data_IF_688226362529
#
_entry.id   IF_688226362529
#
_cell.length_a   1.000
_cell.length_b   1.000
_cell.length_c   1.000
_cell.angle_alpha   90.00
_cell.angle_beta   90.00
_cell.angle_gamma   90.00
#
_symmetry.space_group_name_H-M   'P 1'
#
loop_
_entity.id
_entity.type
_entity.pdbx_description
1 polymer ?
#
# COMPACT_ATOMS: atom_id res chain seq x y z
N UNK A 1 -3.69 -8.85 21.80
CA UNK A 1 -4.39 -8.65 20.68
C UNK A 1 -3.61 -8.06 19.02
N UNK A 2 -3.44 -8.53 18.65
CA UNK A 2 -2.55 -7.71 17.44
C UNK A 2 -3.38 -7.08 16.67
N UNK A 3 -3.46 -5.72 16.81
CA UNK A 3 -4.71 -5.33 15.66
C UNK A 3 -3.32 -5.04 14.43
N UNK A 4 -3.84 -5.98 13.44
CA UNK A 4 -3.61 -5.89 12.22
C UNK A 4 -3.82 -4.83 11.47
N UNK A 5 -2.91 -3.55 11.84
CA UNK A 5 -3.21 -2.58 11.41
C UNK A 5 -2.91 -2.33 9.67
N UNK A 6 -4.50 -1.68 9.05
CA UNK A 6 -4.18 -1.85 7.55
C UNK A 6 -3.13 -1.12 6.83
N UNK A 7 -2.37 -1.64 6.03
CA UNK A 7 -1.28 -1.56 5.53
C UNK A 7 -1.43 0.21 4.93
N UNK A 8 -0.73 0.99 4.93
CA UNK A 8 -0.80 2.65 4.15
C UNK A 8 -1.49 2.32 2.13
N UNK A 9 -1.21 1.13 2.28
CA UNK A 9 -1.06 0.96 0.60
C UNK A 9 -2.81 0.92 0.70
N UNK A 10 -3.39 0.65 1.11
CA UNK A 10 -5.20 0.64 0.94
C UNK A 10 -5.56 1.58 0.43
N UNK A 11 -4.82 3.09 0.75
CA UNK A 11 -5.13 4.58 0.28
C UNK A 11 -4.98 4.73 -1.05
N UNK A 12 -4.00 3.67 -1.19
CA UNK A 12 -3.45 3.91 -2.68
C UNK A 12 -4.17 3.61 -3.58
N UNK A 13 -4.21 4.64 -4.85
CA UNK A 13 -5.09 4.11 -6.26
C UNK A 13 -4.38 2.70 -6.42
N UNK A 14 -3.44 2.22 -6.48
CA UNK A 14 -2.99 1.10 -7.42
C UNK A 14 -3.28 -0.18 -6.56
N UNK A 15 -3.69 -0.11 -5.48
CA UNK A 15 -4.10 -1.08 -4.16
C UNK A 15 -5.02 -1.54 -5.06
N UNK A 16 -5.03 -3.53 -5.24
CA UNK A 16 -5.85 -4.08 -4.98
C UNK A 16 -6.40 -5.08 -4.36
N UNK A 17 -7.50 -5.62 -4.07
CA UNK A 17 -7.21 -6.74 -3.00
C UNK A 17 -8.57 -7.97 -4.33
N UNK A 18 -7.75 -9.12 -4.44
CA UNK A 18 -8.52 -10.39 -5.13
C UNK A 18 -7.86 -11.30 -5.26
N UNK A 19 -8.06 -11.99 -6.19
CA UNK A 19 -7.34 -13.02 -6.82
C UNK A 19 -6.20 -12.75 -7.55
N UNK A 20 -5.24 -12.69 -7.67
CA UNK A 20 -4.18 -12.14 -8.83
C UNK A 20 -3.84 -13.11 -9.86
N UNK A 21 -3.56 -12.41 -11.15
CA UNK A 21 -4.20 -13.53 -12.47
C UNK A 21 -2.71 -14.83 -12.28
N UNK A 22 -1.94 -14.71 -11.71
CA UNK A 22 -1.27 -15.61 -11.09
C UNK A 22 -1.02 -16.78 -10.20
N UNK A 23 -2.25 -16.77 -9.41
CA UNK A 23 -2.52 -17.55 -8.07
C UNK A 23 -4.09 -17.24 -7.80
N UNK A 24 -4.45 -18.45 -7.63
CA UNK A 24 -5.61 -19.12 -7.40
C UNK A 24 -6.14 -18.45 -5.45
N UNK A 25 -5.51 -17.73 -5.06
CA UNK A 25 -5.74 -17.93 -3.65
C UNK A 25 -5.70 -15.86 -3.66
N UNK A 26 -7.04 -15.67 -2.61
CA UNK A 26 -7.08 -14.10 -2.12
C UNK A 26 -5.73 -13.78 -1.49
N UNK A 27 -5.17 -12.77 -2.02
CA UNK A 27 -4.27 -11.88 -1.66
C UNK A 27 -4.67 -10.23 -2.34
N UNK A 28 -3.54 -9.37 -1.59
CA UNK A 28 -3.32 -7.79 -2.04
C UNK A 28 -2.12 -7.80 -3.09
N UNK A 29 -2.87 -6.94 -4.16
CA UNK A 29 -1.53 -6.77 -5.35
C UNK A 29 -1.70 -5.39 -5.84
N UNK A 30 -0.91 -5.09 -6.46
CA UNK A 30 -0.87 -3.79 -7.09
C UNK A 30 -0.14 -3.88 -8.79
N UNK A 31 0.19 -2.48 -9.22
CA UNK A 31 0.79 -2.42 -10.24
C UNK A 31 2.52 -3.38 -10.32
N UNK A 32 3.64 -2.25 -9.17
CA UNK A 32 4.24 -3.21 -8.49
C UNK A 32 4.53 -4.79 -8.21
N UNK A 33 3.42 -5.17 -7.53
CA UNK A 33 3.51 -6.27 -7.44
C UNK A 33 2.19 -7.15 -7.58
N UNK A 34 2.69 -7.27 -8.99
CA UNK A 34 1.11 -8.36 -9.91
C UNK A 34 0.98 -9.80 -9.70
N UNK A 35 1.51 -10.03 -9.19
CA UNK A 35 1.56 -11.77 -8.49
C UNK A 35 1.30 -11.29 -6.78
N UNK A 36 1.34 -10.30 -6.33
CA UNK A 36 0.78 -10.34 -4.75
C UNK A 36 1.87 -9.94 -4.09
N UNK A 37 1.32 -8.93 -2.74
CA UNK A 37 1.79 -8.38 -2.16
C UNK A 37 2.57 -9.23 -0.97
N UNK A 38 3.80 -9.49 -1.08
CA UNK A 38 4.34 -10.41 0.58
C UNK A 38 3.88 -9.36 1.67
N UNK A 39 3.29 -10.53 3.07
CA UNK A 39 2.78 -10.00 4.09
C UNK A 39 3.39 -9.18 4.94
N UNK A 40 4.55 -9.36 4.78
CA UNK A 40 5.93 -8.56 5.45
C UNK A 40 6.51 -7.22 5.21
N UNK A 41 5.96 -7.13 3.29
CA UNK A 41 6.11 -5.47 3.07
C UNK A 41 4.75 -4.79 3.20
N UNK A 42 3.27 -5.41 3.49
CA UNK A 42 2.26 -4.71 3.65
C UNK A 42 2.38 -4.39 5.39
N UNK A 43 2.96 -5.40 6.19
CA UNK A 43 3.20 -4.70 7.74
C UNK A 43 4.65 -3.35 7.46
N UNK A 44 5.25 -3.58 6.70
CA UNK A 44 6.60 -2.47 7.13
C UNK A 44 5.60 -0.96 6.45
N UNK A 45 4.89 -1.49 5.65
CA UNK A 45 4.56 0.01 5.36
C UNK A 45 4.73 1.05 4.32
N UNK A 46 5.50 0.28 3.19
CA UNK A 46 6.47 1.22 2.63
C UNK A 46 5.37 1.69 1.52
N UNK A 47 4.99 2.73 1.43
CA UNK A 47 4.61 4.38 1.02
C UNK A 47 5.01 4.86 -0.10
N UNK A 48 6.06 4.10 -1.08
CA UNK A 48 6.74 4.66 -2.19
C UNK A 48 6.27 5.85 -2.71
N UNK A 49 7.08 6.78 -1.68
CA UNK A 49 7.22 8.14 -2.29
C UNK A 49 8.31 8.39 -2.71
N UNK A 50 9.06 7.43 -2.73
CA UNK A 50 10.36 7.27 -4.17
C UNK A 50 9.89 6.55 -4.97
N UNK A 51 10.52 6.06 -6.25
CA UNK A 51 10.96 5.25 -7.01
C UNK A 51 11.56 4.01 -6.19
N UNK A 52 11.08 3.09 -6.14
CA UNK A 52 12.03 1.95 -5.93
C UNK A 52 12.57 1.23 -6.79
N UNK A 53 13.87 0.64 -7.28
CA UNK A 53 14.30 -0.56 -8.20
C UNK A 53 13.63 -1.75 -7.79
N UNK A 54 12.92 -2.01 -8.84
CA UNK A 54 12.13 -3.34 -9.25
C UNK A 54 10.91 -2.94 -9.07
N UNK A 55 9.84 -1.81 -8.52
CA UNK A 55 9.27 -1.14 -8.37
C UNK A 55 8.42 -1.32 -9.51
N UNK A 56 9.06 -0.98 -10.95
CA UNK A 56 8.50 -0.27 -12.52
C UNK A 56 8.23 1.34 -11.50
N UNK A 57 8.68 1.47 -11.16
CA UNK A 57 8.45 3.37 -11.38
C UNK A 57 7.23 3.65 -10.18
N UNK A 58 6.80 2.46 -9.72
CA UNK A 58 5.42 3.08 -8.99
C UNK A 58 5.40 3.98 -8.01
N UNK A 59 5.12 5.20 -7.70
CA UNK A 59 4.32 6.09 -6.94
C UNK A 59 3.43 5.81 -6.45
N UNK A 60 3.34 6.56 -4.76
CA UNK A 60 2.35 6.08 -3.98
C UNK A 60 0.84 7.04 -4.50
N UNK A 61 0.31 7.18 -5.04
CA UNK A 61 -0.94 8.24 -5.52
C UNK A 61 -2.67 7.79 -4.49
N UNK A 62 -2.77 9.18 -4.18
CA UNK A 62 -3.77 8.30 -3.08
C UNK A 62 -5.47 8.16 -4.14
N UNK A 63 -6.02 7.10 -3.52
CA UNK A 63 -7.45 6.77 -4.34
C UNK A 63 -8.41 7.88 -4.01
N UNK A 64 -8.99 8.57 -4.70
CA UNK A 64 -10.25 9.54 -4.70
C UNK A 64 -10.75 9.70 -3.64
N UNK A 65 -11.25 8.70 -3.15
CA UNK A 65 -11.89 8.52 -1.88
C UNK A 65 -10.80 8.38 -0.62
N UNK A 66 -9.58 8.80 -0.59
CA UNK A 66 -8.70 8.68 0.69
C UNK A 66 -8.79 9.98 0.80
N UNK A 67 -9.16 10.62 2.09
CA UNK A 67 -9.02 11.96 2.24
C UNK A 67 -7.52 12.33 2.92
N UNK A 68 -6.44 13.13 2.56
CA UNK A 68 -5.44 13.53 3.26
C UNK A 68 -5.22 13.42 5.13
N UNK A 69 -6.46 13.76 5.25
CA UNK A 69 -6.18 13.51 7.13
C UNK A 69 -5.97 12.19 7.08
N UNK A 70 -6.92 11.06 6.67
CA UNK A 70 -7.07 9.64 7.00
C UNK A 70 -5.80 8.98 6.69
N UNK A 71 -5.20 9.41 5.00
CA UNK A 71 -3.57 9.48 4.87
C UNK A 71 -2.53 9.43 5.91
N UNK A 72 -2.76 10.62 6.34
CA UNK A 72 -2.15 11.05 7.68
C UNK A 72 -2.21 10.71 8.77
N UNK A 73 -3.03 10.27 9.43
CA UNK A 73 -4.08 9.46 10.11
C UNK A 73 -3.14 8.12 10.76
N UNK A 74 -3.34 7.60 9.55
CA UNK A 74 -2.81 5.79 8.90
C UNK A 74 -0.92 5.68 8.91
N UNK A 75 -0.67 7.05 8.49
CA UNK A 75 0.97 7.23 8.15
C UNK A 75 1.52 7.70 9.37
N UNK A 76 0.95 8.26 10.49
CA UNK A 76 1.23 8.57 11.84
C UNK A 76 1.02 7.15 12.65
N UNK A 77 0.26 6.26 12.86
CA UNK A 77 0.12 5.13 13.50
C UNK A 77 0.91 4.27 13.16
N UNK A 78 1.47 4.43 11.96
CA UNK A 78 2.63 3.42 11.55
C UNK A 78 3.76 4.11 11.74
N UNK A 79 3.92 5.25 12.31
CA UNK A 79 5.57 5.95 12.37
C UNK A 79 6.14 6.52 11.15
N UNK A 80 5.42 6.82 10.17
CA UNK A 80 5.85 7.34 9.12
C UNK A 80 5.77 8.89 8.53
N UNK A 81 6.38 9.59 8.11
CA UNK A 81 5.84 11.07 7.95
C UNK A 81 4.81 11.53 7.21
N UNK A 82 4.47 12.75 7.73
CA UNK A 82 3.14 12.97 6.92
C UNK A 82 3.14 13.10 5.45
N UNK A 83 2.21 12.63 4.47
CA UNK A 83 1.96 12.23 3.04
C UNK A 83 1.98 14.39 2.40
N UNK A 84 2.76 14.84 1.78
CA UNK A 84 2.91 16.44 1.56
C UNK A 84 2.88 17.07 0.48
N UNK A 85 2.27 16.14 -0.91
CA UNK A 85 2.12 15.92 -1.86
C UNK A 85 1.08 16.84 -2.45
#
# INVERSE_FOLDING_TARGET
>A
MATTQAPICVFCKHFMQGTPPDSDKKSFFCTAFPSGVPGGILEQGQDHLAPIDGDNGTLFEPAKDGDLEDINTQRKQLGLPPYAK
#
